data_IF_024811026959
#
_entry.id   IF_024811026959
#
_cell.length_a   1.000
_cell.length_b   1.000
_cell.length_c   1.000
_cell.angle_alpha   90.00
_cell.angle_beta   90.00
_cell.angle_gamma   90.00
#
_symmetry.space_group_name_H-M   'P 1'
#
loop_
_entity.id
_entity.type
_entity.pdbx_description
1 polymer ?
#
# COMPACT_ATOMS: atom_id res chain seq x y z
N UNK A 1 31.03 10.95 -22.45
CA UNK A 1 29.44 11.05 -21.87
C UNK A 1 29.29 10.08 -20.45
N UNK A 2 28.63 10.64 -19.82
CA UNK A 2 28.82 10.01 -18.20
C UNK A 2 26.93 9.25 -18.31
N UNK A 3 27.06 7.82 -18.47
CA UNK A 3 25.86 7.40 -18.38
C UNK A 3 25.54 7.61 -17.61
N UNK A 4 24.40 8.35 -17.49
CA UNK A 4 24.08 7.90 -15.80
C UNK A 4 22.46 6.73 -15.87
N UNK A 5 23.35 5.68 -15.49
CA UNK A 5 22.67 4.53 -15.22
C UNK A 5 21.79 5.13 -14.16
N UNK A 6 20.43 5.68 -14.49
CA UNK A 6 19.20 5.18 -14.14
C UNK A 6 19.07 3.75 -13.23
N UNK A 7 19.77 3.63 -12.10
CA UNK A 7 19.56 2.41 -11.84
C UNK A 7 18.42 2.45 -11.37
N UNK A 8 17.22 1.66 -12.24
CA UNK A 8 15.81 1.75 -12.24
C UNK A 8 16.21 0.49 -11.20
N UNK A 9 16.35 0.76 -9.87
CA UNK A 9 15.75 0.53 -8.61
C UNK A 9 14.48 0.29 -8.75
N UNK A 10 14.22 -1.36 -9.40
CA UNK A 10 13.30 -1.93 -9.26
C UNK A 10 12.87 -1.87 -7.41
N UNK A 11 12.64 -0.57 -7.13
CA UNK A 11 12.29 -0.50 -5.76
C UNK A 11 11.74 -1.76 -5.21
N UNK A 12 12.37 -2.58 -4.15
CA UNK A 12 11.91 -4.07 -3.78
C UNK A 12 10.42 -3.74 -3.36
N UNK A 13 9.51 -4.21 -4.08
CA UNK A 13 8.04 -3.93 -3.36
C UNK A 13 8.76 -4.34 -1.81
N UNK A 14 8.06 -4.32 -0.81
CA UNK A 14 8.30 -5.53 0.30
C UNK A 14 6.78 -5.34 0.98
N UNK A 15 6.27 -6.17 1.66
CA UNK A 15 5.02 -6.25 2.25
C UNK A 15 4.94 -5.66 3.52
N UNK A 16 3.56 -4.36 3.37
CA UNK A 16 3.48 -3.64 4.90
C UNK A 16 2.39 -3.90 5.04
N UNK A 17 2.06 -4.09 6.32
CA UNK A 17 0.74 -3.89 7.26
C UNK A 17 0.33 -2.97 7.82
N UNK A 18 -0.52 -2.86 7.57
CA UNK A 18 -1.68 -1.45 7.77
C UNK A 18 -1.79 -1.21 9.63
N UNK A 19 -1.32 -0.42 10.50
CA UNK A 19 -1.77 -0.59 12.08
C UNK A 19 -2.46 0.25 12.16
N UNK A 20 -3.16 1.32 11.57
CA UNK A 20 -4.05 2.18 12.05
C UNK A 20 -5.46 1.89 12.37
N UNK A 21 -6.13 2.91 12.59
CA UNK A 21 -8.31 1.91 12.73
C UNK A 21 -8.55 2.55 11.28
N UNK A 22 -10.15 2.05 11.43
CA UNK A 22 -10.72 2.71 10.51
C UNK A 22 -10.92 4.24 10.18
N UNK A 23 -10.71 4.72 11.41
CA UNK A 23 -10.70 6.63 10.74
C UNK A 23 -9.33 7.11 10.46
N UNK A 24 -8.63 6.33 10.39
CA UNK A 24 -6.89 6.85 10.41
C UNK A 24 -6.66 6.36 8.63
N UNK A 25 -5.50 7.61 7.86
CA UNK A 25 -5.56 7.75 6.84
C UNK A 25 -4.56 6.53 6.08
N UNK A 26 -5.26 5.83 5.50
CA UNK A 26 -4.60 4.54 4.96
C UNK A 26 -3.25 4.80 4.01
N UNK A 27 -3.23 6.48 3.73
CA UNK A 27 -1.93 6.74 2.90
C UNK A 27 -0.57 7.37 3.75
N UNK A 28 -1.20 7.56 5.10
CA UNK A 28 0.21 7.68 6.31
C UNK A 28 0.87 6.49 6.47
N UNK A 29 2.67 6.52 5.96
CA UNK A 29 3.66 5.50 6.09
C UNK A 29 4.03 5.44 7.41
N UNK A 30 3.39 6.10 8.36
CA UNK A 30 3.73 5.81 9.36
C UNK A 30 2.54 4.85 10.50
N UNK A 31 1.65 4.65 9.48
CA UNK A 31 0.79 3.42 10.62
C UNK A 31 0.80 2.49 9.51
N UNK A 32 2.37 2.09 9.20
CA UNK A 32 2.53 0.54 8.47
C UNK A 32 4.04 -0.23 9.47
N UNK A 33 3.86 -1.37 9.11
CA UNK A 33 5.13 -2.19 9.77
C UNK A 33 5.18 -3.21 8.93
N UNK A 34 6.13 -4.56 8.70
CA UNK A 34 6.38 -5.07 8.30
C UNK A 34 6.25 -6.54 8.61
N UNK A 35 6.01 -6.43 10.42
CA UNK A 35 5.69 -7.31 10.88
C UNK A 35 4.13 -7.70 11.01
N UNK A 36 3.60 -8.86 10.76
CA UNK A 36 1.94 -8.89 10.21
C UNK A 36 1.39 -9.06 11.73
N UNK A 37 0.15 -8.58 12.00
CA UNK A 37 -0.75 -8.42 12.93
C UNK A 37 -1.20 -9.65 13.08
N UNK A 38 -1.23 -10.36 14.63
CA UNK A 38 -1.57 -11.56 15.01
C UNK A 38 -3.04 -11.86 14.75
N UNK A 39 -4.43 -10.89 14.58
CA UNK A 39 -4.98 -10.88 14.48
C UNK A 39 -5.98 -11.16 12.97
N UNK A 40 -6.06 -12.91 12.54
CA UNK A 40 -6.42 -13.31 11.90
C UNK A 40 -8.07 -12.99 11.72
N UNK A 41 -8.61 -12.14 10.39
CA UNK A 41 -9.97 -11.43 10.18
C UNK A 41 -10.71 -12.26 10.05
N UNK A 42 -12.19 -11.52 10.93
CA UNK A 42 -13.62 -12.31 11.28
C UNK A 42 -14.46 -11.01 10.62
N UNK A 43 -14.95 -10.64 9.79
CA UNK A 43 -15.90 -9.72 9.11
C UNK A 43 -16.76 -8.57 9.94
N UNK A 44 -17.41 -7.62 9.77
CA UNK A 44 -17.29 -6.67 7.63
C UNK A 44 -16.54 -6.25 7.42
N UNK A 45 -15.43 -5.75 6.20
CA UNK A 45 -14.40 -5.45 6.19
C UNK A 45 -14.71 -4.00 6.02
N UNK A 46 -13.39 -3.32 6.28
CA UNK A 46 -13.18 -1.55 6.30
C UNK A 46 -12.00 -0.95 6.35
N UNK A 47 -10.84 -1.67 6.08
CA UNK A 47 -9.56 -0.76 5.89
C UNK A 47 -8.70 -1.80 4.85
N UNK A 48 -7.47 -0.61 4.11
CA UNK A 48 -6.09 -1.66 3.51
C UNK A 48 -5.60 -2.46 4.52
N UNK A 49 -5.22 -3.45 4.39
CA UNK A 49 -4.36 -4.74 5.31
C UNK A 49 -3.30 -4.40 5.06
N UNK A 50 -2.54 -4.47 3.61
CA UNK A 50 -1.61 -5.39 3.48
C UNK A 50 -1.69 -4.44 2.00
N UNK A 51 -0.30 -4.29 1.80
CA UNK A 51 0.13 -2.61 0.71
C UNK A 51 1.53 -3.83 0.02
N UNK A 52 1.54 -3.46 -1.07
CA UNK A 52 2.87 -3.71 -1.67
C UNK A 52 3.66 -2.13 -2.00
N UNK A 53 4.46 -1.97 -1.35
CA UNK A 53 5.13 -1.01 -1.43
C UNK A 53 6.84 -0.85 -1.54
N UNK A 54 7.53 -0.18 -2.06
CA UNK A 54 8.93 -0.08 -2.13
C UNK A 54 9.34 0.83 -0.38
N UNK A 55 10.62 0.79 0.11
CA UNK A 55 11.14 0.71 1.43
C UNK A 55 11.32 2.44 1.34
N UNK A 56 11.52 3.45 2.17
CA UNK A 56 11.84 4.61 2.02
C UNK A 56 13.02 5.17 2.39
N UNK A 57 13.40 4.05 2.94
CA UNK A 57 14.89 4.01 3.27
C UNK A 57 14.93 4.32 5.32
N UNK A 58 13.92 4.22 5.65
CA UNK A 58 13.58 4.56 6.92
C UNK A 58 12.29 3.62 7.55
N UNK A 59 12.53 2.68 6.92
CA UNK A 59 11.72 1.27 7.56
C UNK A 59 9.77 1.82 7.45
N UNK A 60 9.75 2.48 6.93
CA UNK A 60 8.51 2.79 6.14
C UNK A 60 8.14 1.98 4.33
N UNK A 61 7.24 2.19 3.82
CA UNK A 61 6.51 2.40 2.54
C UNK A 61 7.29 3.89 2.17
N UNK A 62 7.09 3.72 0.86
CA UNK A 62 7.62 4.79 0.27
C UNK A 62 6.18 5.23 -1.03
N UNK A 63 5.35 6.43 -0.17
CA UNK A 63 3.87 6.33 -1.07
C UNK A 63 4.00 7.60 -1.88
N UNK A 64 5.35 7.65 -2.04
CA UNK A 64 5.34 8.47 -3.68
C UNK A 64 6.49 7.28 -4.67
N UNK A 65 6.38 6.59 -4.40
CA UNK A 65 6.90 5.30 -5.43
C UNK A 65 6.34 5.41 -6.24
N UNK A 66 6.19 5.25 -7.80
CA UNK A 66 5.71 4.85 -9.56
C UNK A 66 5.20 3.26 -8.89
N UNK A 67 4.59 2.93 -9.12
CA UNK A 67 4.43 1.44 -9.33
C UNK A 67 4.89 0.57 -10.04
N UNK A 68 5.28 1.01 -11.42
CA UNK A 68 5.70 0.57 -12.45
C UNK A 68 6.54 1.48 -13.17
N UNK A 69 7.56 1.65 -14.11
CA UNK A 69 8.35 2.31 -14.55
C UNK A 69 7.19 2.78 -15.64
N UNK A 70 6.32 2.05 -16.49
CA UNK A 70 5.55 2.54 -17.65
C UNK A 70 4.27 3.45 -16.47
N UNK A 71 3.96 3.82 -15.53
CA UNK A 71 2.26 4.36 -14.76
C UNK A 71 3.16 5.66 -13.97
N UNK A 72 1.95 6.57 -14.24
CA UNK A 72 2.22 7.99 -13.61
C UNK A 72 1.68 7.84 -11.93
N UNK A 73 1.11 6.50 -12.13
CA UNK A 73 0.31 6.09 -10.53
C UNK A 73 0.90 6.04 -9.26
N UNK A 74 1.40 6.37 -8.35
CA UNK A 74 1.79 5.97 -7.25
C UNK A 74 1.27 5.30 -6.19
N UNK A 75 2.23 4.59 -5.78
CA UNK A 75 1.72 3.44 -4.06
C UNK A 75 0.37 4.38 -3.48
N UNK A 76 0.30 5.56 -3.01
CA UNK A 76 -0.44 6.87 -3.02
C UNK A 76 -1.70 6.55 -3.48
N UNK A 77 -1.76 7.24 -4.71
CA UNK A 77 -3.04 7.14 -5.55
C UNK A 77 -3.86 5.29 -5.63
N UNK A 78 -3.27 4.30 -5.56
CA UNK A 78 -3.59 2.96 -5.47
C UNK A 78 -4.09 2.86 -4.43
N UNK A 79 -3.28 3.02 -3.19
CA UNK A 79 -4.28 3.19 -2.05
C UNK A 79 -5.73 3.81 -1.72
N UNK A 80 -5.37 5.01 -2.54
CA UNK A 80 -6.74 5.70 -2.46
C UNK A 80 -8.00 5.30 -3.02
N UNK A 81 -7.68 4.84 -4.45
CA UNK A 81 -8.27 3.96 -5.04
C UNK A 81 -9.01 3.06 -4.80
N UNK A 82 -8.07 1.79 -4.06
CA UNK A 82 -8.54 0.30 -3.18
C UNK A 82 -9.18 1.13 -1.90
N UNK A 83 -8.99 2.27 -1.38
CA UNK A 83 -9.36 2.78 0.01
C UNK A 83 -11.33 3.06 -0.36
N UNK A 84 -11.15 4.24 -1.21
CA UNK A 84 -12.52 4.52 -2.05
C UNK A 84 -13.67 3.34 -2.21
N UNK A 85 -12.78 2.49 -3.01
CA UNK A 85 -13.46 1.06 -3.23
C UNK A 85 -14.16 0.45 -2.09
N UNK A 86 -13.82 1.10 -0.96
CA UNK A 86 -14.31 0.06 -0.20
C UNK A 86 -16.11 0.62 0.18
N UNK A 87 -16.96 1.78 -0.47
CA UNK A 87 -17.87 2.42 -0.19
C UNK A 87 -18.44 2.01 -1.24
N UNK A 88 -18.03 1.25 -2.56
CA UNK A 88 -18.69 0.59 -3.78
C UNK A 88 -19.93 -0.28 -3.66
N UNK A 89 -21.06 0.09 -4.33
CA UNK A 89 -21.66 -1.19 -4.57
C UNK A 89 -21.34 -2.20 -4.63
N UNK A 90 -20.14 -2.26 -5.71
CA UNK A 90 -19.00 -3.83 -5.96
C UNK A 90 -18.58 -4.85 -4.64
N UNK A 91 -18.28 -3.62 -3.34
CA UNK A 91 -17.16 -4.11 -2.29
C UNK A 91 -15.69 -3.81 -2.74
N UNK A 92 -15.04 -3.92 -1.57
CA UNK A 92 -13.26 -3.85 -1.88
C UNK A 92 -12.88 -4.19 -3.07
N UNK A 93 -12.11 -3.35 -3.85
CA UNK A 93 -11.02 -3.87 -5.30
C UNK A 93 -9.61 -3.82 -4.55
N UNK A 94 -9.21 -4.74 -4.83
CA UNK A 94 -7.62 -4.70 -4.75
C UNK A 94 -6.53 -4.41 -6.12
N UNK A 95 -5.69 -4.12 -5.99
CA UNK A 95 -4.92 -3.73 -7.11
C UNK A 95 -3.22 -3.99 -6.70
N UNK A 96 -2.33 -3.59 -7.97
CA UNK A 96 -0.73 -3.82 -7.31
C UNK A 96 -0.32 -3.42 -6.08
N UNK A 97 -0.84 -2.19 -5.22
CA UNK A 97 -0.64 -2.00 -4.55
C UNK A 97 -1.24 -2.53 -3.14
N UNK A 98 -2.19 -2.38 -2.76
CA UNK A 98 -3.53 -2.77 -2.24
C UNK A 98 -3.26 -4.64 -2.31
N UNK A 99 -3.24 -5.38 -2.00
CA UNK A 99 -3.56 -6.81 -1.90
C UNK A 99 -4.52 -7.37 -1.03
N UNK A 100 -4.77 -6.81 0.15
CA UNK A 100 -5.82 -7.23 0.88
C UNK A 100 -6.37 -6.32 1.98
N UNK A 101 -7.37 -6.27 2.00
CA UNK A 101 -8.27 -5.83 3.06
C UNK A 101 -8.46 -6.19 4.06
N UNK A 102 -8.58 -5.92 5.50
CA UNK A 102 -9.11 -6.38 6.82
C UNK A 102 -10.69 -6.47 6.66
N UNK A 103 -10.83 -7.68 7.21
CA UNK A 103 -12.00 -7.88 7.57
C UNK A 103 -12.47 -7.52 8.90
N UNK A 104 -12.86 -6.39 9.79
CA UNK A 104 -12.75 -6.36 11.20
C UNK A 104 -13.46 -7.66 11.74
#
# INVERSE_FOLDING_TARGET
MKLHKVVEEVLQNETWYFTGGSSDNPTDPNLYTQTPPTDGCLAPYQKVCEIQAPNDGSDKPKMDAPINPSSSETVEEQIESAHSSLSSPSGPQTNSTVTAFRSN
#
